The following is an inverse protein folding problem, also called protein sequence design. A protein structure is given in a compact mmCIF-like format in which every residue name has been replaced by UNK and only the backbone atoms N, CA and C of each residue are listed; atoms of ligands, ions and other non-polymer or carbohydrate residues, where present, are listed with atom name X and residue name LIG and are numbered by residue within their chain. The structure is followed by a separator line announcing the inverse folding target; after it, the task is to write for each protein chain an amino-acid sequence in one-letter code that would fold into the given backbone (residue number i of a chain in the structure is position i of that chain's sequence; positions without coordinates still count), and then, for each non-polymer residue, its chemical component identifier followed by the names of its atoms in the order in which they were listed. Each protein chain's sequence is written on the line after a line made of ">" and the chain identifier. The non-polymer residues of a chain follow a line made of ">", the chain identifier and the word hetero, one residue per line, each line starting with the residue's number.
data_IF_553681103475
#
_entry.id   IF_553681103475
#
_cell.length_a   1.000
_cell.length_b   1.000
_cell.length_c   1.000
_cell.angle_alpha   90.00
_cell.angle_beta   90.00
_cell.angle_gamma   90.00
#
_symmetry.space_group_name_H-M   'P 1'
#
loop_
_entity.id
_entity.type
_entity.pdbx_description
1 polymer ?
#
# COMPACT_ATOMS: atom_id res chain seq x y z
N UNK A 1 -9.80 -11.40 13.02
CA UNK A 1 -8.56 -10.86 13.58
C UNK A 1 -9.19 -10.47 14.93
N UNK A 2 -9.00 -11.57 16.34
CA UNK A 2 -9.94 -11.26 17.34
C UNK A 2 -8.92 -10.17 18.18
N UNK A 3 -8.30 -10.16 18.42
CA UNK A 3 -7.95 -9.14 19.82
C UNK A 3 -6.93 -7.51 19.14
N UNK A 4 -7.13 -6.53 19.89
CA UNK A 4 -6.69 -5.01 19.20
C UNK A 4 -5.20 -5.41 19.40
N UNK A 5 -4.23 -4.69 18.71
CA UNK A 5 -2.80 -4.58 18.92
C UNK A 5 -2.41 -3.68 20.14
N UNK A 6 -1.87 -4.00 21.61
CA UNK A 6 -2.09 -3.13 22.28
C UNK A 6 -0.88 -1.72 22.19
N UNK A 7 0.07 -2.38 21.21
CA UNK A 7 1.55 -0.97 20.94
C UNK A 7 1.42 -1.58 19.12
N UNK A 8 1.78 0.08 18.40
CA UNK A 8 2.29 -0.31 17.14
C UNK A 8 3.56 -1.05 17.25
N UNK A 9 4.53 -1.59 18.07
CA UNK A 9 5.29 -2.81 17.25
C UNK A 9 4.80 -3.82 16.88
N UNK A 10 3.55 -4.35 17.84
CA UNK A 10 3.52 -5.53 17.88
C UNK A 10 2.36 -5.51 16.06
N UNK A 11 1.83 -4.41 16.15
CA UNK A 11 0.75 -4.02 14.84
C UNK A 11 1.87 -3.86 13.70
N UNK A 12 3.10 -3.49 13.47
CA UNK A 12 3.94 -3.45 12.60
C UNK A 12 4.48 -5.27 12.12
N UNK A 13 4.90 -5.66 13.95
CA UNK A 13 5.44 -6.85 13.26
C UNK A 13 4.25 -7.98 13.02
N UNK A 14 2.31 -7.97 13.41
CA UNK A 14 2.07 -8.60 12.57
C UNK A 14 1.70 -8.46 11.28
N UNK A 15 1.79 -7.17 10.76
CA UNK A 15 1.75 -6.13 9.36
C UNK A 15 3.12 -7.24 8.64
N UNK A 16 3.89 -7.38 9.23
CA UNK A 16 5.18 -7.46 8.30
C UNK A 16 5.28 -9.49 8.39
N UNK A 17 4.85 -10.09 9.57
CA UNK A 17 4.67 -11.37 9.44
C UNK A 17 3.45 -11.93 8.46
N UNK A 18 2.73 -11.27 8.12
CA UNK A 18 1.38 -10.96 7.42
C UNK A 18 1.96 -11.12 5.94
N UNK A 19 2.77 -10.18 5.85
CA UNK A 19 3.26 -9.94 4.48
C UNK A 19 3.45 -10.81 4.03
N UNK A 20 4.69 -11.33 4.75
CA UNK A 20 5.73 -12.53 4.45
C UNK A 20 5.08 -13.74 4.60
N UNK A 21 3.74 -13.99 5.23
CA UNK A 21 2.97 -15.18 4.80
C UNK A 21 2.65 -15.20 3.35
N UNK A 22 2.01 -14.18 2.88
CA UNK A 22 1.50 -13.69 1.62
C UNK A 22 2.71 -14.05 0.74
N UNK A 23 3.67 -13.39 0.55
CA UNK A 23 5.14 -13.38 -0.22
C UNK A 23 5.20 -14.65 -0.60
N UNK A 24 5.42 -15.23 0.19
CA UNK A 24 5.95 -17.35 0.26
C UNK A 24 4.77 -17.79 -0.46
N UNK A 25 3.13 -17.80 -0.58
CA UNK A 25 2.01 -18.15 -0.66
C UNK A 25 1.88 -17.44 -2.25
N UNK A 26 2.21 -16.12 -2.66
CA UNK A 26 2.43 -15.54 -4.07
C UNK A 26 3.36 -16.20 -4.85
N UNK A 27 4.85 -16.33 -4.06
CA UNK A 27 5.81 -16.55 -5.07
C UNK A 27 5.46 -18.42 -5.30
N UNK A 28 4.76 -18.89 -4.69
CA UNK A 28 4.88 -20.18 -4.92
C UNK A 28 3.19 -20.43 -6.45
N UNK A 29 2.37 -19.53 -5.89
CA UNK A 29 1.40 -19.88 -6.80
C UNK A 29 1.81 -18.96 -8.83
N UNK A 30 2.48 -17.58 -8.24
CA UNK A 30 2.99 -16.94 -9.40
C UNK A 30 4.61 -18.02 -10.51
N UNK A 31 4.78 -18.26 -9.49
CA UNK A 31 6.19 -19.66 -10.24
C UNK A 31 5.04 -20.62 -11.12
N UNK A 32 4.52 -20.98 -10.28
CA UNK A 32 3.81 -22.37 -10.64
C UNK A 32 2.42 -22.12 -11.91
N UNK A 33 1.84 -20.82 -11.41
CA UNK A 33 1.14 -19.90 -12.92
C UNK A 33 1.99 -19.29 -13.90
N UNK A 34 3.29 -18.90 -14.00
CA UNK A 34 4.02 -17.90 -14.73
C UNK A 34 3.55 -16.26 -14.86
N UNK A 35 2.94 -16.10 -13.89
CA UNK A 35 2.63 -14.94 -13.44
C UNK A 35 2.88 -14.32 -13.12
N UNK A 36 4.17 -14.27 -12.32
CA UNK A 36 5.02 -12.71 -11.22
C UNK A 36 5.21 -12.18 -11.86
N UNK A 37 5.58 -10.91 -11.54
CA UNK A 37 6.65 -9.92 -12.12
C UNK A 37 7.63 -10.35 -12.35
N UNK A 38 8.74 -10.46 -13.63
CA UNK A 38 10.24 -10.79 -13.06
C UNK A 38 10.97 -10.06 -12.70
N UNK A 39 10.80 -8.43 -12.56
CA UNK A 39 11.56 -7.83 -12.15
C UNK A 39 11.23 -7.92 -10.72
N UNK A 40 10.10 -8.12 -10.15
CA UNK A 40 9.96 -8.00 -8.82
C UNK A 40 9.48 -9.70 -8.26
N UNK A 41 10.26 -10.41 -7.99
CA UNK A 41 9.46 -11.73 -7.67
C UNK A 41 9.76 -12.00 -6.40
N UNK A 42 8.63 -12.30 -5.54
CA UNK A 42 8.10 -12.30 -4.40
C UNK A 42 9.24 -13.15 -3.84
N UNK A 43 9.48 -12.78 -2.34
CA UNK A 43 10.78 -12.95 -1.59
C UNK A 43 10.85 -12.35 -0.12
N UNK A 44 10.79 -13.54 0.78
CA UNK A 44 10.80 -13.19 2.13
C UNK A 44 11.73 -11.91 2.33
N UNK A 45 11.15 -10.64 3.07
CA UNK A 45 11.25 -9.44 3.10
C UNK A 45 11.45 -9.23 4.96
N UNK A 46 13.02 -8.49 5.29
CA UNK A 46 14.25 -8.08 4.11
C UNK A 46 14.77 -9.50 4.18
N UNK A 47 15.81 -9.22 3.06
CA UNK A 47 16.89 -10.46 2.19
C UNK A 47 17.94 -10.14 3.69
N UNK A 48 18.47 -10.98 3.95
CA UNK A 48 19.52 -11.32 4.75
C UNK A 48 20.50 -10.40 4.93
N UNK A 49 21.08 -10.08 3.46
CA UNK A 49 22.06 -9.00 2.69
C UNK A 49 21.45 -7.42 3.29
N UNK A 50 20.21 -7.55 3.65
CA UNK A 50 19.58 -6.08 3.68
C UNK A 50 19.39 -5.74 5.22
N UNK A 51 19.47 -6.99 5.81
CA UNK A 51 19.63 -6.62 7.48
C UNK A 51 20.05 -8.24 8.06
N UNK A 52 21.20 -8.19 8.00
CA UNK A 52 21.90 -9.81 8.43
C UNK A 52 21.42 -10.02 9.81
N UNK A 53 21.44 -8.91 10.84
CA UNK A 53 20.99 -9.21 12.22
C UNK A 53 19.45 -8.95 12.63
N UNK A 54 19.35 -9.07 11.38
CA UNK A 54 17.20 -9.66 11.59
C UNK A 54 17.02 -11.04 11.54
N UNK A 55 18.25 -11.92 11.06
CA UNK A 55 18.30 -13.42 11.40
C UNK A 55 19.18 -13.85 12.91
N UNK A 56 18.55 -15.04 13.31
CA UNK A 56 19.41 -15.52 14.48
C UNK A 56 20.52 -16.17 13.93
N UNK A 57 21.70 -15.97 14.42
CA UNK A 57 22.64 -16.91 14.05
C UNK A 57 22.37 -18.05 14.77
N UNK A 58 22.18 -19.72 13.90
CA UNK A 58 21.83 -20.76 14.55
C UNK A 58 23.53 -21.07 14.22
N UNK A 59 24.02 -21.33 15.41
CA UNK A 59 25.44 -22.35 15.35
C UNK A 59 25.11 -23.39 14.99
N UNK A 60 25.43 -23.80 14.43
CA UNK A 60 25.21 -25.46 14.06
C UNK A 60 24.44 -25.98 13.08
N UNK A 61 24.71 -26.77 11.94
CA UNK A 61 24.20 -27.67 10.94
C UNK A 61 22.22 -27.17 11.56
N UNK A 62 21.92 -26.98 11.35
CA UNK A 62 20.16 -27.39 10.76
C UNK A 62 20.09 -27.12 9.39
N UNK A 63 20.10 -29.05 9.31
CA UNK A 63 20.02 -29.40 7.84
C UNK A 63 18.58 -29.60 7.19
N UNK A 64 18.65 -28.34 6.09
CA UNK A 64 17.14 -28.77 5.53
C UNK A 64 15.78 -27.90 6.28
N UNK A 65 15.04 -27.15 5.25
CA UNK A 65 13.53 -26.65 5.07
C UNK A 65 13.70 -25.48 6.37
N UNK A 66 13.48 -24.43 5.57
CA UNK A 66 12.40 -23.22 5.51
C UNK A 66 12.01 -22.51 7.14
N UNK A 67 12.06 -22.73 7.69
CA UNK A 67 11.99 -21.84 9.26
C UNK A 67 13.21 -20.84 9.36
N UNK A 68 12.81 -19.52 9.04
CA UNK A 68 14.47 -18.38 9.60
C UNK A 68 13.66 -18.78 10.77
N UNK A 69 14.86 -18.35 11.57
CA UNK A 69 14.60 -17.43 12.87
C UNK A 69 14.66 -16.24 13.05
N UNK A 70 14.24 -15.53 13.35
CA UNK A 70 14.20 -14.27 13.08
C UNK A 70 14.24 -13.31 14.75
N UNK A 71 15.09 -12.40 14.64
CA UNK A 71 15.45 -10.97 15.68
C UNK A 71 14.26 -10.58 15.83
N UNK A 72 13.23 -10.52 16.18
CA UNK A 72 12.06 -9.56 15.64
C UNK A 72 12.01 -7.81 16.32
N UNK A 73 13.38 -7.67 17.71
CA UNK A 73 13.78 -6.66 17.72
C UNK A 73 14.29 -5.75 16.73
N UNK A 74 15.25 -7.15 16.15
CA UNK A 74 15.44 -6.16 15.34
C UNK A 74 15.36 -6.04 13.36
N UNK A 75 14.69 -6.83 13.29
CA UNK A 75 12.91 -7.07 12.33
C UNK A 75 12.55 -5.42 12.62
N UNK A 76 11.91 -4.91 13.86
CA UNK A 76 10.82 -3.79 14.43
C UNK A 76 12.02 -2.79 14.03
N UNK A 77 13.24 -2.79 14.66
CA UNK A 77 14.04 -1.38 14.36
C UNK A 77 14.48 -1.39 12.66
N UNK A 78 14.65 -2.40 12.09
CA UNK A 78 14.71 -2.57 10.25
C UNK A 78 13.78 -1.74 9.57
N UNK A 79 12.12 -2.21 10.17
CA UNK A 79 10.82 -1.21 9.84
C UNK A 79 10.80 0.26 9.74
N UNK A 80 11.02 0.36 11.12
CA UNK A 80 11.10 1.73 11.21
C UNK A 80 12.58 2.53 10.00
N UNK A 81 13.04 2.22 10.33
CA UNK A 81 14.76 3.15 9.88
C UNK A 81 13.99 2.96 8.60
N UNK A 82 13.54 1.56 7.93
CA UNK A 82 13.59 1.66 6.61
C UNK A 82 12.30 2.83 5.58
N UNK A 83 11.06 2.18 6.40
CA UNK A 83 9.88 3.42 6.10
C UNK A 83 9.72 4.81 6.76
N UNK A 84 10.76 5.10 7.91
CA UNK A 84 10.48 6.11 8.60
C UNK A 84 11.15 6.75 8.09
N UNK A 85 12.56 6.93 7.20
CA UNK A 85 13.10 7.23 6.10
C UNK A 85 12.34 8.62 5.32
N UNK A 86 11.71 7.43 4.17
CA UNK A 86 10.23 8.26 3.63
C UNK A 86 9.29 8.81 3.95
N UNK A 87 9.02 8.76 5.21
CA UNK A 87 8.03 9.67 5.45
C UNK A 87 8.79 11.10 6.03
N UNK A 88 9.59 11.20 6.48
CA UNK A 88 10.81 12.56 7.08
C UNK A 88 10.59 13.47 5.39
N UNK A 89 11.21 12.59 4.52
CA UNK A 89 11.31 13.21 3.33
C UNK A 89 10.41 14.19 2.42
N UNK A 90 9.11 13.77 2.73
CA UNK A 90 8.00 14.76 2.47
C UNK A 90 7.67 15.57 2.90
N UNK A 91 8.50 15.81 4.46
CA UNK A 91 7.92 17.01 4.94
C UNK A 91 9.18 18.43 5.09
N UNK A 92 10.32 18.34 4.31
CA UNK A 92 11.31 18.88 4.78
C UNK A 92 10.92 19.87 3.12
N UNK A 93 10.17 19.65 2.32
CA UNK A 93 10.03 20.42 1.06
C UNK A 93 8.82 21.43 1.16
N UNK A 94 8.36 22.00 2.40
CA UNK A 94 7.45 23.15 2.47
C UNK A 94 8.46 24.51 2.57
N UNK A 95 9.38 24.74 2.51
CA UNK A 95 9.79 25.88 2.18
C UNK A 95 8.65 27.29 2.33
N UNK A 96 8.41 27.88 3.19
CA UNK A 96 7.57 28.90 3.01
C UNK A 96 8.36 30.23 2.69
N UNK A 97 9.43 30.20 1.43
CA UNK A 97 10.04 31.41 1.64
C UNK A 97 9.36 31.84 -0.07
N UNK A 98 8.61 33.08 0.18
CA UNK A 98 8.51 33.73 -1.55
C UNK A 98 9.03 33.82 -2.37
N UNK A 99 8.69 33.26 -3.86
CA UNK A 99 9.24 33.82 -5.37
C UNK A 99 7.67 34.24 -5.96
N UNK A 100 7.14 35.19 -5.60
CA UNK A 100 5.94 35.44 -6.75
C UNK A 100 6.39 35.93 -7.91
N UNK A 101 6.53 35.28 -9.17
CA UNK A 101 7.01 35.80 -10.22
C UNK A 101 5.78 35.21 -11.46
N UNK A 102 4.93 36.39 -11.34
CA UNK A 102 3.94 36.88 -12.47
C UNK A 102 3.26 36.12 -13.65
N UNK A 103 2.26 36.49 -14.17
CA UNK A 103 1.10 35.91 -14.47
C UNK A 103 1.65 35.22 -15.99
N UNK A 104 1.37 33.80 -16.21
CA UNK A 104 0.81 33.66 -17.94
C UNK A 104 0.15 32.38 -17.39
N UNK A 105 -0.89 32.76 -18.24
CA UNK A 105 -2.36 31.75 -18.51
C UNK A 105 -1.83 31.07 -19.73
N UNK A 106 -1.44 30.02 -19.54
CA UNK A 106 -1.32 29.31 -20.73
C UNK A 106 -2.03 27.57 -19.92
N UNK A 107 -2.50 27.09 -20.79
CA UNK A 107 -3.46 25.64 -21.09
C UNK A 107 -2.19 24.34 -20.64
N UNK A 108 -1.93 23.87 -19.57
CA UNK A 108 -1.36 22.87 -19.71
C UNK A 108 -1.92 22.33 -18.27
N UNK A 109 -3.03 21.39 -18.77
CA UNK A 109 -3.50 19.98 -17.70
C UNK A 109 -2.49 18.92 -17.78
N UNK A 110 -1.52 18.76 -17.49
CA UNK A 110 -0.25 17.74 -17.70
C UNK A 110 -0.40 17.52 -15.94
N UNK A 111 -0.69 16.64 -15.41
CA UNK A 111 -0.49 15.46 -14.29
C UNK A 111 -1.15 14.71 -14.66
N UNK A 112 -1.45 13.97 -15.64
CA UNK A 112 -1.75 12.75 -16.08
C UNK A 112 -1.85 11.71 -15.41
N UNK A 113 -2.73 11.14 -14.77
CA UNK A 113 -3.43 9.30 -14.39
C UNK A 113 -4.87 9.59 -14.24
N UNK A 114 -5.57 10.49 -14.96
CA UNK A 114 -6.97 10.87 -15.24
C UNK A 114 -7.01 9.81 -16.83
N UNK A 115 -7.60 8.88 -16.35
CA UNK A 115 -7.87 8.31 -17.66
C UNK A 115 -9.02 9.14 -18.33
N UNK A 116 -8.85 9.77 -19.75
CA UNK A 116 -10.10 10.96 -20.27
C UNK A 116 -11.20 10.15 -20.44
N UNK A 117 -12.27 10.24 -20.28
CA UNK A 117 -13.51 9.56 -20.23
C UNK A 117 -14.07 10.41 -21.58
N UNK A 118 -14.39 9.93 -23.44
CA UNK A 118 -15.23 10.81 -23.84
C UNK A 118 -16.34 11.39 -22.67
N UNK A 119 -16.39 12.73 -23.27
CA UNK A 119 -17.08 13.80 -23.16
C UNK A 119 -18.49 12.93 -22.50
N UNK A 120 -19.19 11.98 -23.92
CA UNK A 120 -20.49 11.26 -23.94
C UNK A 120 -20.30 10.50 -22.77
N UNK A 121 -19.92 9.55 -22.52
CA UNK A 121 -19.46 8.76 -21.14
C UNK A 121 -20.10 9.38 -20.06
N UNK A 122 -19.17 10.36 -20.09
CA UNK A 122 -19.10 11.62 -18.71
C UNK A 122 -20.66 12.16 -18.49
N UNK A 123 -21.03 12.32 -19.69
CA UNK A 123 -22.56 13.03 -19.55
C UNK A 123 -23.79 11.59 -19.39
N UNK A 124 -23.11 10.24 -20.03
CA UNK A 124 -24.39 9.91 -19.18
C UNK A 124 -24.36 9.17 -17.81
N UNK A 125 -23.00 8.88 -17.39
CA UNK A 125 -22.67 8.59 -16.02
C UNK A 125 -23.73 9.35 -15.63
N UNK A 126 -23.28 10.97 -16.02
CA UNK A 126 -23.85 11.88 -14.58
C UNK A 126 -25.26 12.04 -14.83
N UNK A 127 -26.12 11.88 -15.81
CA UNK A 127 -27.64 11.13 -16.27
C UNK A 127 -27.85 9.92 -14.93
N UNK A 128 -27.62 9.01 -15.46
CA UNK A 128 -28.02 8.10 -14.44
C UNK A 128 -27.80 8.38 -13.09
N UNK A 129 -26.21 8.92 -12.81
CA UNK A 129 -26.45 9.17 -11.24
C UNK A 129 -27.78 10.15 -10.80
N UNK A 130 -27.91 11.21 -11.36
CA UNK A 130 -28.87 12.03 -10.80
C UNK A 130 -30.31 11.30 -10.72
N UNK A 131 -30.86 10.51 -11.90
CA UNK A 131 -31.75 9.65 -12.15
C UNK A 131 -32.00 8.68 -11.28
N UNK A 132 -31.19 7.57 -10.84
CA UNK A 132 -31.08 6.64 -9.67
C UNK A 132 -30.96 7.64 -8.58
N UNK A 133 -30.35 8.79 -8.46
CA UNK A 133 -30.36 9.50 -6.86
C UNK A 133 -32.09 10.06 -6.33
N UNK A 134 -32.60 10.70 -7.43
CA UNK A 134 -34.33 11.45 -7.44
C UNK A 134 -35.06 10.45 -7.29
N UNK A 135 -34.78 8.91 -8.42
CA UNK A 135 -36.18 7.92 -7.67
C UNK A 135 -35.42 7.30 -6.37
N UNK A 136 -34.37 6.93 -5.72
CA UNK A 136 -34.14 6.82 -4.40
C UNK A 136 -34.88 7.63 -3.75
N UNK A 137 -34.57 8.84 -3.60
CA UNK A 137 -35.27 10.20 -2.96
C UNK A 137 -37.27 10.08 -2.89
N UNK A 138 -37.50 9.66 -4.10
CA UNK A 138 -38.59 10.28 -3.80
C UNK A 138 -39.82 8.46 -3.35
N UNK A 139 -38.63 7.14 -3.54
CA UNK A 139 -39.31 6.37 -2.73
C UNK A 139 -38.83 6.02 -1.65
N UNK A 140 -38.05 6.74 -1.10
CA UNK A 140 -37.90 7.00 0.15
C UNK A 140 -38.82 8.35 0.87
N UNK A 141 -39.38 8.96 0.30
CA UNK A 141 -40.54 9.46 1.06
C UNK A 141 -41.84 8.94 0.75
N UNK A 142 -41.89 8.35 -0.06
CA UNK A 142 -43.66 7.31 0.20
C UNK A 142 -43.55 6.51 0.97
N UNK A 143 -41.83 6.27 1.65
CA UNK A 143 -41.98 5.07 2.36
C UNK A 143 -42.16 5.94 4.03
N UNK A 144 -42.40 7.56 3.74
CA UNK A 144 -42.29 8.24 5.19
C UNK A 144 -43.68 8.39 5.21
N UNK A 145 -44.42 8.27 4.21
CA UNK A 145 -45.70 8.90 3.90
C UNK A 145 -46.96 7.80 4.05
N UNK A 146 -46.60 6.32 4.55
CA UNK A 146 -47.50 5.05 4.57
C UNK A 146 -46.98 4.88 6.28
#
# INVERSE_FOLDING_TARGET
>A
VSSPFNTTRDFALWLWKTHNKVNLRLKQEEEALGTGDPKFPKKVWPSRLLCPACYIAVGGEKNSTTEVEWNEAEVFRFLIDYYGKMIKSSSDGIDLTGKKSDLQMVDDLTTSNAVAVPVGAAVAIALASCAFGALACFWRSQQKNR
#
